data_IF_990670846483
#
_entry.id   IF_990670846483
#
_cell.length_a   1.000
_cell.length_b   1.000
_cell.length_c   1.000
_cell.angle_alpha   90.00
_cell.angle_beta   90.00
_cell.angle_gamma   90.00
#
_symmetry.space_group_name_H-M   'P 1'
#
loop_
_entity.id
_entity.type
_entity.pdbx_description
1 polymer ?
#
# COMPACT_ATOMS: atom_id res chain seq x y z
N UNK A 1 9.33 -32.29 7.84
CA UNK A 1 8.66 -32.63 6.60
C UNK A 1 8.77 -31.04 5.47
N UNK A 2 8.46 -29.95 6.06
CA UNK A 2 8.28 -28.32 5.31
C UNK A 2 9.05 -28.45 4.30
N UNK A 3 10.41 -28.25 4.56
CA UNK A 3 11.93 -29.07 3.53
C UNK A 3 11.80 -29.58 2.38
N UNK A 4 11.06 -31.07 2.97
CA UNK A 4 10.94 -32.07 2.21
C UNK A 4 10.37 -32.10 0.92
N UNK A 5 9.42 -31.17 0.71
CA UNK A 5 8.08 -30.96 -0.37
C UNK A 5 8.43 -29.36 -1.09
N UNK A 6 8.94 -28.62 -0.30
CA UNK A 6 8.87 -27.64 -0.96
C UNK A 6 9.61 -26.87 -2.26
N UNK A 7 11.24 -27.59 -2.65
CA UNK A 7 11.49 -28.18 -3.30
C UNK A 7 10.74 -28.26 -5.05
N UNK A 8 9.52 -28.97 -4.82
CA UNK A 8 8.91 -30.22 -5.60
C UNK A 8 8.31 -28.68 -6.30
N UNK A 9 7.71 -27.66 -5.75
CA UNK A 9 6.92 -26.68 -6.22
C UNK A 9 7.88 -25.26 -6.14
N UNK A 10 8.47 -24.75 -5.41
CA UNK A 10 8.94 -23.37 -4.96
C UNK A 10 10.60 -23.02 -5.25
N UNK A 11 11.00 -24.34 -5.33
CA UNK A 11 13.06 -24.60 -5.44
C UNK A 11 13.57 -23.65 -6.80
N UNK A 12 12.59 -23.76 -7.50
CA UNK A 12 13.20 -22.47 -9.08
C UNK A 12 13.10 -21.06 -8.39
N UNK A 13 11.93 -20.92 -7.53
CA UNK A 13 11.49 -19.90 -7.54
C UNK A 13 12.05 -19.31 -6.20
N UNK A 14 12.60 -19.91 -5.38
CA UNK A 14 13.80 -19.61 -3.95
C UNK A 14 14.91 -18.91 -4.92
N UNK A 15 15.61 -20.14 -6.02
CA UNK A 15 16.82 -20.22 -6.54
C UNK A 15 16.46 -18.26 -7.29
N UNK A 16 15.98 -18.09 -7.67
CA UNK A 16 15.39 -16.77 -8.56
C UNK A 16 15.35 -15.68 -7.97
N UNK A 17 14.89 -15.90 -6.85
CA UNK A 17 14.61 -14.99 -5.42
C UNK A 17 15.66 -14.22 -4.88
N UNK A 18 16.86 -15.83 -4.20
CA UNK A 18 18.35 -15.52 -3.97
C UNK A 18 19.25 -14.91 -4.70
N UNK A 19 18.93 -15.30 -6.14
CA UNK A 19 19.70 -14.37 -7.16
C UNK A 19 19.79 -12.90 -7.49
N UNK A 20 18.09 -12.47 -7.60
CA UNK A 20 17.99 -11.10 -7.59
C UNK A 20 18.45 -10.23 -6.13
N UNK A 21 18.36 -11.30 -5.47
CA UNK A 21 18.88 -10.67 -3.56
C UNK A 21 20.15 -10.40 -4.03
N UNK A 22 21.07 -11.23 -4.25
CA UNK A 22 22.33 -11.03 -4.96
C UNK A 22 22.43 -9.37 -5.99
N UNK A 23 21.58 -9.08 -6.06
CA UNK A 23 21.90 -8.32 -6.71
C UNK A 23 21.16 -6.56 -6.31
N UNK A 24 21.15 -6.72 -4.78
CA UNK A 24 21.35 -5.41 -4.16
C UNK A 24 21.97 -4.54 -4.25
N UNK A 25 22.33 -3.35 -4.17
CA UNK A 25 23.45 -2.17 -4.47
C UNK A 25 24.07 -2.47 -3.24
N UNK A 26 25.42 -2.22 -3.02
CA UNK A 26 26.45 -2.64 -2.30
C UNK A 26 27.06 -1.10 -1.73
N UNK A 27 27.20 -0.90 -0.21
CA UNK A 27 27.59 0.12 -0.27
C UNK A 27 28.75 0.82 -1.03
N UNK A 28 29.53 0.19 -1.69
CA UNK A 28 30.53 0.39 -3.09
C UNK A 28 29.43 1.09 -4.04
N UNK A 29 28.89 0.74 -4.32
CA UNK A 29 28.11 1.27 -5.54
C UNK A 29 27.41 2.40 -5.26
N UNK A 30 26.64 2.30 -3.62
CA UNK A 30 25.83 3.75 -2.91
C UNK A 30 27.05 4.70 -3.23
N UNK A 31 28.05 4.88 -2.96
CA UNK A 31 29.56 6.02 -3.26
C UNK A 31 29.63 6.14 -4.37
N UNK A 32 29.79 5.31 -5.60
CA UNK A 32 29.32 5.47 -6.82
C UNK A 32 28.33 6.57 -7.36
N UNK A 33 27.24 6.33 -6.64
CA UNK A 33 26.08 7.05 -6.83
C UNK A 33 25.83 8.16 -6.59
N UNK A 34 26.97 8.55 -5.16
CA UNK A 34 26.89 9.55 -4.20
C UNK A 34 27.55 10.37 -5.09
N UNK A 35 28.39 9.91 -5.98
CA UNK A 35 29.42 11.01 -6.46
C UNK A 35 29.64 11.21 -7.92
N UNK A 36 28.38 11.46 -8.32
CA UNK A 36 27.45 11.61 -9.58
C UNK A 36 27.04 12.90 -10.14
N UNK A 37 27.62 13.69 -10.48
CA UNK A 37 27.27 15.30 -10.69
C UNK A 37 26.01 15.62 -11.77
N UNK A 38 25.61 14.30 -12.67
CA UNK A 38 24.21 14.54 -12.97
C UNK A 38 24.14 13.31 -13.54
N UNK A 39 22.69 13.55 -13.93
CA UNK A 39 21.67 12.50 -14.09
C UNK A 39 22.07 11.23 -15.35
N UNK A 40 23.09 11.61 -15.66
CA UNK A 40 23.92 10.84 -17.15
C UNK A 40 24.91 9.81 -16.18
N UNK A 41 25.50 10.46 -14.88
CA UNK A 41 26.65 10.10 -14.61
C UNK A 41 25.69 8.72 -13.46
N UNK A 42 24.49 9.37 -13.33
CA UNK A 42 24.04 8.46 -12.43
C UNK A 42 23.56 7.07 -13.09
N UNK A 43 22.60 7.27 -14.82
CA UNK A 43 22.56 6.57 -14.99
C UNK A 43 23.71 5.33 -15.86
N UNK A 44 24.85 6.04 -15.92
CA UNK A 44 26.12 5.34 -16.46
C UNK A 44 26.48 4.54 -15.09
N UNK A 45 26.38 4.77 -13.61
CA UNK A 45 26.79 4.12 -12.98
C UNK A 45 25.91 3.11 -12.39
N UNK A 46 24.27 3.29 -12.63
CA UNK A 46 23.47 2.51 -12.81
C UNK A 46 23.65 1.47 -13.73
N UNK A 47 24.00 1.72 -14.41
CA UNK A 47 24.12 0.83 -15.91
C UNK A 47 25.22 -0.36 -15.86
N UNK A 48 26.59 -0.29 -14.77
CA UNK A 48 27.55 -0.96 -14.00
C UNK A 48 27.11 -1.96 -12.86
N UNK A 49 25.38 -1.48 -12.92
CA UNK A 49 25.33 -2.57 -11.87
C UNK A 49 24.29 -3.72 -12.50
N UNK A 50 23.63 -4.46 -11.64
CA UNK A 50 22.93 -5.66 -12.52
C UNK A 50 20.98 -5.08 -12.42
N UNK A 51 21.25 -3.47 -12.85
CA UNK A 51 20.44 -2.33 -13.69
C UNK A 51 20.54 -2.88 -14.79
N UNK A 52 21.46 -3.25 -15.58
CA UNK A 52 22.12 -3.25 -16.96
C UNK A 52 21.22 -1.87 -17.89
N UNK A 53 21.48 -2.49 -18.84
CA UNK A 53 20.93 -1.13 -19.90
C UNK A 53 19.25 -0.82 -20.07
N UNK A 54 18.50 -0.61 -19.08
CA UNK A 54 17.50 -0.51 -18.76
C UNK A 54 17.00 0.98 -19.13
N UNK A 55 17.60 2.05 -19.54
CA UNK A 55 17.11 3.09 -19.94
C UNK A 55 17.94 3.59 -21.44
N UNK A 56 18.30 2.48 -22.30
CA UNK A 56 19.10 2.30 -23.87
C UNK A 56 17.70 3.51 -24.96
N UNK A 57 16.76 3.15 -24.31
CA UNK A 57 15.63 3.65 -25.08
C UNK A 57 15.18 4.68 -24.78
N UNK A 58 15.14 5.55 -23.71
CA UNK A 58 14.95 7.01 -23.63
C UNK A 58 15.59 8.13 -24.13
N UNK A 59 14.70 9.24 -24.14
CA UNK A 59 15.85 10.56 -24.91
C UNK A 59 16.36 10.79 -23.93
N UNK A 60 17.31 11.91 -24.65
CA UNK A 60 17.96 13.00 -23.24
C UNK A 60 16.96 14.67 -23.67
N UNK A 61 16.71 15.11 -22.58
CA UNK A 61 17.44 15.29 -20.91
C UNK A 61 16.54 14.22 -20.18
N UNK A 62 17.28 13.13 -19.49
CA UNK A 62 16.83 12.67 -18.58
C UNK A 62 16.00 13.36 -17.65
N UNK A 63 14.78 13.16 -16.84
CA UNK A 63 13.99 13.66 -15.47
C UNK A 63 14.15 12.64 -15.00
N UNK A 64 14.04 13.05 -13.14
CA UNK A 64 14.25 12.19 -12.03
C UNK A 64 13.03 11.42 -12.31
N UNK A 65 11.64 12.03 -12.75
CA UNK A 65 10.26 10.93 -12.33
C UNK A 65 10.80 9.47 -13.13
N UNK A 66 11.41 10.06 -14.93
CA UNK A 66 11.15 8.78 -15.86
C UNK A 66 12.50 8.06 -15.40
N UNK A 67 13.69 8.00 -14.44
CA UNK A 67 14.46 7.10 -13.96
C UNK A 67 13.75 6.41 -12.72
N UNK A 68 12.63 7.06 -11.68
CA UNK A 68 11.94 6.58 -10.80
C UNK A 68 11.06 5.48 -11.39
N UNK A 69 10.87 5.70 -12.62
CA UNK A 69 9.59 5.34 -13.28
C UNK A 69 10.43 3.70 -13.87
N UNK A 70 11.36 3.97 -14.66
CA UNK A 70 12.07 3.13 -15.00
C UNK A 70 12.54 1.90 -13.68
N UNK A 71 13.37 2.39 -13.08
CA UNK A 71 13.83 0.75 -11.54
C UNK A 71 12.40 0.39 -11.46
N UNK A 72 11.32 1.16 -11.10
CA UNK A 72 9.88 0.71 -10.69
C UNK A 72 9.21 -0.52 -11.77
N UNK A 73 9.50 0.05 -13.11
CA UNK A 73 9.27 -0.72 -14.26
C UNK A 73 10.41 -2.16 -14.33
N UNK A 74 11.47 -2.09 -13.81
CA UNK A 74 12.25 -3.06 -13.80
C UNK A 74 11.86 -4.43 -12.91
N UNK A 75 11.98 -3.65 -11.54
CA UNK A 75 11.27 -4.17 -10.33
C UNK A 75 9.82 -5.38 -10.83
N UNK A 76 8.77 -4.70 -11.45
CA UNK A 76 7.32 -4.93 -11.95
C UNK A 76 8.01 -6.08 -12.67
N UNK A 77 8.99 -6.30 -13.71
CA UNK A 77 8.90 -6.78 -14.88
C UNK A 77 9.44 -8.51 -14.01
N UNK A 78 10.66 -8.10 -13.06
CA UNK A 78 10.63 -9.62 -12.61
C UNK A 78 10.15 -10.18 -11.62
N UNK A 79 9.23 -9.21 -10.91
CA UNK A 79 8.27 -9.68 -10.14
C UNK A 79 7.10 -10.49 -10.81
N UNK A 80 6.66 -9.98 -11.94
CA UNK A 80 5.89 -10.40 -12.88
C UNK A 80 6.52 -11.73 -13.52
N UNK A 81 7.76 -11.90 -13.93
CA UNK A 81 8.06 -13.06 -14.13
C UNK A 81 7.91 -13.94 -13.40
N UNK A 82 8.71 -13.66 -11.95
CA UNK A 82 8.68 -14.91 -10.43
C UNK A 82 6.62 -14.84 -10.31
N UNK A 83 5.77 -14.14 -10.20
CA UNK A 83 3.92 -14.80 -10.73
C UNK A 83 4.13 -15.59 -12.01
N UNK A 84 4.59 -15.15 -13.18
CA UNK A 84 4.18 -16.23 -13.63
C UNK A 84 4.42 -17.80 -13.73
N UNK A 85 5.33 -17.99 -13.07
CA UNK A 85 5.65 -19.31 -12.84
C UNK A 85 5.54 -19.74 -11.30
N UNK A 86 5.17 -19.10 -10.25
CA UNK A 86 4.39 -19.32 -9.28
C UNK A 86 2.91 -20.02 -9.38
N UNK A 87 2.84 -21.44 -8.74
CA UNK A 87 1.22 -21.65 -8.70
C UNK A 87 0.76 -21.73 -7.31
N UNK A 88 -0.52 -22.51 -6.98
CA UNK A 88 -0.97 -23.10 -5.41
C UNK A 88 -0.88 -21.50 -4.90
N UNK A 89 -0.42 -21.81 -3.27
CA UNK A 89 -0.09 -20.71 -2.55
C UNK A 89 1.08 -19.62 -2.86
N UNK A 90 1.84 -20.02 -3.45
CA UNK A 90 3.04 -18.84 -3.74
C UNK A 90 2.50 -18.36 -4.72
N UNK A 91 1.61 -18.16 -5.43
CA UNK A 91 1.04 -17.37 -6.59
C UNK A 91 0.15 -16.68 -5.65
N UNK A 92 -0.92 -17.14 -4.79
CA UNK A 92 -1.57 -16.22 -4.29
C UNK A 92 -0.94 -15.29 -3.31
N UNK A 93 0.13 -15.77 -2.85
CA UNK A 93 1.21 -15.32 -1.75
C UNK A 93 1.28 -13.89 -2.23
N UNK A 94 2.03 -13.80 -3.80
CA UNK A 94 2.58 -12.61 -4.68
C UNK A 94 1.06 -11.88 -5.33
N UNK A 95 0.10 -12.50 -5.25
CA UNK A 95 -1.39 -11.53 -5.38
C UNK A 95 -1.67 -10.97 -4.21
N UNK A 96 -1.12 -11.21 -3.03
CA UNK A 96 -1.41 -10.42 -2.02
C UNK A 96 -0.58 -9.30 -1.95
N UNK A 97 1.16 -9.30 -2.55
CA UNK A 97 1.95 -8.31 -2.27
C UNK A 97 1.56 -7.46 -3.25
N UNK A 98 1.15 -7.79 -4.42
CA UNK A 98 0.29 -7.22 -5.73
C UNK A 98 -0.91 -6.18 -5.46
N UNK A 99 -1.49 -6.70 -4.71
CA UNK A 99 -2.92 -6.43 -4.46
C UNK A 99 -3.01 -4.87 -3.60
N UNK A 100 -1.69 -5.26 -2.59
CA UNK A 100 -1.21 -3.78 -1.94
C UNK A 100 -1.32 -2.54 -3.03
N UNK A 101 -0.10 -2.28 -3.61
CA UNK A 101 0.00 -1.99 -4.67
C UNK A 101 -1.50 -1.28 -5.56
N UNK A 102 -1.98 -2.52 -5.93
CA UNK A 102 -3.30 -2.55 -6.78
C UNK A 102 -4.23 -1.13 -5.88
N UNK A 103 -3.71 -1.30 -4.36
CA UNK A 103 -5.10 -0.63 -3.75
C UNK A 103 -4.66 0.98 -3.73
N UNK A 104 -3.16 1.27 -3.66
CA UNK A 104 -2.48 2.61 -3.84
C UNK A 104 -2.78 3.14 -5.67
N UNK A 105 -2.87 2.13 -6.28
CA UNK A 105 -3.09 2.41 -7.59
C UNK A 105 -4.49 2.72 -7.82
N UNK A 106 -5.29 2.15 -7.34
CA UNK A 106 -6.98 2.55 -7.56
C UNK A 106 -7.25 3.96 -6.77
N UNK A 107 -6.98 4.26 -5.70
CA UNK A 107 -7.41 5.43 -4.50
C UNK A 107 -6.35 6.86 -5.74
N UNK A 108 -5.11 6.40 -6.19
CA UNK A 108 -4.31 7.24 -7.10
C UNK A 108 -5.60 7.75 -7.97
N UNK A 109 -6.10 7.07 -8.67
CA UNK A 109 -6.54 7.03 -10.14
C UNK A 109 -8.08 8.12 -9.34
N UNK A 110 -8.68 7.38 -8.25
CA UNK A 110 -9.83 8.23 -8.32
C UNK A 110 -9.53 9.42 -7.74
N UNK A 111 -8.54 9.94 -7.05
CA UNK A 111 -7.78 11.43 -6.43
C UNK A 111 -7.73 11.94 -7.94
N UNK A 112 -6.67 11.43 -8.84
CA UNK A 112 -6.45 12.02 -10.14
C UNK A 112 -7.38 12.28 -10.82
N UNK A 113 -9.03 11.74 -10.79
CA UNK A 113 -9.84 11.64 -11.82
C UNK A 113 -10.82 12.73 -11.04
N UNK A 114 -10.76 12.93 -9.56
CA UNK A 114 -11.47 13.69 -8.99
C UNK A 114 -10.72 15.28 -9.48
N UNK A 115 -9.42 15.43 -9.40
CA UNK A 115 -8.79 16.53 -9.79
C UNK A 115 -9.10 16.78 -11.09
N UNK A 116 -9.19 16.05 -12.10
CA UNK A 116 -9.61 16.58 -13.44
C UNK A 116 -7.80 16.54 -14.29
N UNK A 117 -7.07 15.98 -13.43
CA UNK A 117 -5.85 15.13 -14.18
C UNK A 117 -6.48 14.43 -15.60
N UNK A 118 -5.20 15.02 -16.36
CA UNK A 118 -5.30 13.85 -18.07
C UNK A 118 -4.72 12.58 -17.42
N UNK A 119 -5.60 11.59 -18.27
CA UNK A 119 -5.69 10.45 -18.08
C UNK A 119 -4.03 9.77 -18.39
N UNK A 120 -3.55 10.18 -19.16
CA UNK A 120 -2.28 10.06 -19.41
C UNK A 120 -1.08 10.20 -18.30
N UNK A 121 -1.48 11.29 -17.62
CA UNK A 121 -0.43 11.85 -16.58
C UNK A 121 -0.57 11.14 -15.69
N UNK A 122 -2.16 10.11 -15.11
CA UNK A 122 -2.49 9.56 -14.16
C UNK A 122 -1.51 8.09 -14.21
N UNK A 123 -1.81 7.86 -16.02
CA UNK A 123 -1.63 6.42 -15.92
C UNK A 123 0.04 6.06 -15.88
N UNK A 124 0.97 7.70 -16.03
CA UNK A 124 2.56 7.79 -15.81
C UNK A 124 2.91 7.68 -14.13
N UNK A 125 1.99 7.91 -13.56
CA UNK A 125 2.24 8.03 -11.98
C UNK A 125 2.05 6.40 -11.30
N UNK A 126 1.06 5.37 -12.50
CA UNK A 126 0.79 4.28 -11.35
C UNK A 126 1.87 3.19 -10.80
N UNK A 127 1.91 2.64 -9.80
CA UNK A 127 2.66 1.60 -9.74
C UNK A 127 2.46 0.68 -10.68
N UNK A 128 3.89 0.14 -11.33
CA UNK A 128 4.02 -1.01 -12.38
C UNK A 128 3.31 -2.22 -11.91
N UNK A 129 3.89 -2.97 -10.56
CA UNK A 129 3.52 -3.95 -9.65
C UNK A 129 2.08 -4.24 -9.67
N UNK A 130 1.13 -3.45 -9.48
CA UNK A 130 -0.35 -3.25 -9.29
C UNK A 130 -0.81 -2.64 -10.40
N UNK A 131 -0.61 -2.87 -11.54
CA UNK A 131 -1.37 -2.59 -13.23
C UNK A 131 -2.12 -3.70 -13.43
N UNK A 132 -3.57 -3.15 -13.60
CA UNK A 132 -4.04 -4.04 -14.39
C UNK A 132 -5.21 -3.17 -15.74
N UNK A 133 -5.80 -3.83 -15.99
CA UNK A 133 -5.94 -3.52 -17.41
C UNK A 133 -7.36 -2.13 -17.77
N UNK A 134 -7.92 -3.06 -16.86
CA UNK A 134 -9.16 -1.76 -16.56
C UNK A 134 -8.50 -0.21 -16.15
N UNK A 135 -7.49 -0.12 -15.82
CA UNK A 135 -7.12 1.26 -15.36
C UNK A 135 -7.05 2.32 -16.10
N UNK A 136 -7.27 2.06 -17.45
CA UNK A 136 -7.22 2.70 -18.28
C UNK A 136 -9.06 3.53 -18.72
N UNK A 137 -9.74 2.60 -18.27
CA UNK A 137 -10.68 3.12 -18.09
C UNK A 137 -11.43 3.69 -17.39
N UNK A 138 -10.68 3.43 -16.12
CA UNK A 138 -11.17 4.09 -14.40
C UNK A 138 -10.51 6.09 -15.07
N UNK A 139 -8.94 5.65 -15.49
CA UNK A 139 -8.58 7.19 -15.36
C UNK A 139 -9.12 7.80 -16.83
N UNK A 140 -10.28 7.13 -17.56
CA UNK A 140 -10.90 8.25 -18.19
C UNK A 140 -12.09 8.43 -18.21
N UNK A 141 -12.68 7.80 -17.09
CA UNK A 141 -14.19 8.35 -16.45
C UNK A 141 -14.42 9.55 -16.04
N UNK A 142 -15.13 9.71 -16.11
CA UNK A 142 -15.77 11.46 -15.18
C UNK A 142 -16.60 10.55 -14.06
N UNK A 143 -16.02 10.69 -12.69
CA UNK A 143 -16.32 10.40 -11.66
C UNK A 143 -17.28 11.25 -11.03
N UNK A 144 -17.87 12.11 -11.92
CA UNK A 144 -18.65 13.16 -11.18
C UNK A 144 -20.08 12.68 -11.75
N UNK A 145 -20.53 12.00 -12.86
CA UNK A 145 -21.09 11.54 -13.29
C UNK A 145 -21.76 9.89 -13.76
N UNK A 146 -20.52 9.51 -13.48
CA UNK A 146 -20.48 7.44 -13.42
C UNK A 146 -20.02 6.99 -12.73
N UNK A 147 -20.37 7.39 -11.41
CA UNK A 147 -19.49 6.37 -9.74
C UNK A 147 -19.75 5.13 -10.35
N UNK A 148 -21.28 4.64 -10.74
CA UNK A 148 -21.51 3.21 -10.96
C UNK A 148 -21.02 2.24 -11.74
N UNK A 149 -20.18 2.92 -12.47
CA UNK A 149 -19.32 2.57 -13.78
C UNK A 149 -17.94 2.28 -12.94
N UNK A 150 -17.27 3.13 -12.28
CA UNK A 150 -16.39 3.23 -11.32
C UNK A 150 -16.69 1.45 -10.46
N UNK A 151 -17.73 1.56 -9.49
CA UNK A 151 -17.94 0.59 -8.78
C UNK A 151 -18.37 -0.71 -9.69
N UNK A 152 -18.38 -1.02 -11.02
CA UNK A 152 -18.97 -2.25 -11.48
C UNK A 152 -17.36 -2.59 -12.02
N UNK A 153 -16.45 -1.44 -12.67
CA UNK A 153 -15.23 -1.83 -13.21
C UNK A 153 -14.60 -2.18 -11.73
N UNK A 154 -14.54 -1.83 -11.12
CA UNK A 154 -13.86 -2.40 -9.40
C UNK A 154 -14.13 -3.47 -9.08
N UNK A 155 -15.71 -3.91 -9.02
CA UNK A 155 -15.78 -5.07 -8.16
C UNK A 155 -15.93 -6.69 -9.07
N UNK A 156 -16.50 -6.12 -10.31
CA UNK A 156 -15.94 -7.20 -11.43
C UNK A 156 -14.76 -8.29 -11.31
N UNK A 157 -13.96 -6.98 -11.60
CA UNK A 157 -12.86 -7.53 -12.44
C UNK A 157 -11.67 -8.14 -10.90
N UNK A 158 -11.35 -6.86 -9.92
CA UNK A 158 -10.31 -6.87 -9.43
C UNK A 158 -10.69 -7.53 -7.59
N UNK A 159 -9.60 -8.02 -7.39
CA UNK A 159 -9.39 -8.28 -6.18
C UNK A 159 -9.71 -7.37 -4.80
N UNK A 160 -9.09 -6.07 -5.63
CA UNK A 160 -9.69 -5.16 -4.07
C UNK A 160 -10.85 -5.00 -3.87
N UNK A 161 -11.97 -5.14 -4.79
CA UNK A 161 -13.51 -5.05 -4.61
C UNK A 161 -14.14 -5.38 -3.47
N UNK A 162 -13.32 -6.57 -2.79
CA UNK A 162 -13.87 -7.17 -1.73
C UNK A 162 -13.68 -6.32 -0.58
N UNK A 163 -13.15 -5.60 -0.41
CA UNK A 163 -12.81 -4.44 0.05
C UNK A 163 -13.33 -3.08 0.36
N UNK A 164 -13.90 -2.82 -1.24
CA UNK A 164 -14.26 -1.33 -1.27
C UNK A 164 -15.86 -1.76 -1.11
N UNK A 165 -16.41 -2.82 -1.10
CA UNK A 165 -17.46 -3.28 -1.05
C UNK A 165 -17.82 -3.37 0.58
N UNK A 166 -16.74 -3.64 1.65
CA UNK A 166 -16.91 -3.75 3.02
C UNK A 166 -16.38 -2.05 3.66
N UNK A 167 -15.74 -1.47 2.84
CA UNK A 167 -15.58 0.22 3.13
C UNK A 167 -17.16 0.54 2.80
N UNK A 168 -18.02 0.91 1.45
CA UNK A 168 -18.78 1.03 1.46
C UNK A 168 -20.26 0.94 2.22
N UNK A 169 -19.86 -0.52 2.90
CA UNK A 169 -21.13 -1.00 3.46
C UNK A 169 -21.13 -0.24 5.04
N UNK A 170 -19.82 -0.27 5.08
CA UNK A 170 -19.10 0.49 6.96
C UNK A 170 -19.41 2.07 6.88
N UNK A 171 -19.01 3.27 5.59
CA UNK A 171 -19.56 4.54 5.45
C UNK A 171 -21.02 4.86 5.32
N UNK A 172 -21.96 3.67 4.68
CA UNK A 172 -23.22 4.05 4.60
C UNK A 172 -23.47 3.69 5.96
N UNK A 173 -23.38 2.59 6.73
CA UNK A 173 -23.80 2.42 7.89
C UNK A 173 -24.16 3.86 9.05
N UNK A 174 -22.81 4.67 8.69
CA UNK A 174 -22.82 5.81 9.32
C UNK A 174 -23.83 6.98 8.90
N UNK A 175 -24.02 7.04 7.43
CA UNK A 175 -24.86 8.17 6.83
C UNK A 175 -26.56 7.54 7.18
N UNK A 176 -26.58 5.78 7.12
CA UNK A 176 -28.28 5.80 7.93
C UNK A 176 -28.71 6.06 9.15
N UNK A 177 -27.33 6.12 10.00
CA UNK A 177 -28.23 6.94 11.73
C UNK A 177 -28.53 7.97 11.41
N UNK A 178 -28.14 8.76 10.24
CA UNK A 178 -28.70 10.22 10.11
C UNK A 178 -30.29 10.39 9.06
N UNK A 179 -30.62 9.20 8.30
CA UNK A 179 -31.82 9.47 7.20
C UNK A 179 -32.50 8.00 7.67
N UNK A 180 -33.14 7.76 8.52
CA UNK A 180 -34.22 6.72 8.94
C UNK A 180 -35.74 6.70 8.08
N UNK A 181 -35.65 7.95 7.10
CA UNK A 181 -36.96 7.83 6.44
C UNK A 181 -37.26 7.46 4.90
N UNK A 182 -36.26 7.20 4.13
CA UNK A 182 -36.62 6.62 2.14
C UNK A 182 -35.65 5.87 2.01
N UNK A 183 -36.08 4.82 2.22
CA UNK A 183 -35.86 3.66 1.34
C UNK A 183 -35.39 3.80 0.15
N UNK A 184 -33.97 3.42 0.26
CA UNK A 184 -33.54 3.47 -1.66
C UNK A 184 -32.07 4.52 -1.40
N UNK A 185 -31.16 3.44 -1.39
CA UNK A 185 -29.48 4.42 -1.41
C UNK A 185 -29.52 4.97 -2.45
N UNK A 186 -29.58 6.38 -2.24
CA UNK A 186 -29.14 7.39 -3.19
C UNK A 186 -28.23 7.42 -3.92
N UNK A 187 -27.90 7.52 -5.16
CA UNK A 187 -27.13 7.93 -6.21
C UNK A 187 -26.01 9.12 -5.31
N UNK A 188 -27.02 9.80 -5.43
CA UNK A 188 -26.19 11.29 -4.38
C UNK A 188 -25.20 11.16 -3.38
N UNK A 189 -25.86 10.28 -2.38
CA UNK A 189 -24.96 9.89 -1.12
C UNK A 189 -23.99 9.04 -1.27
N UNK A 190 -23.40 8.35 -2.36
CA UNK A 190 -22.54 7.58 -2.36
C UNK A 190 -21.22 8.51 -3.22
N UNK A 191 -21.26 9.55 -3.89
CA UNK A 191 -21.56 10.68 -4.53
C UNK A 191 -20.70 11.56 -3.68
N UNK A 192 -21.45 11.81 -2.46
CA UNK A 192 -20.61 12.15 -1.57
C UNK A 192 -19.51 12.03 -0.60
N UNK A 193 -19.50 10.43 -0.91
CA UNK A 193 -18.63 10.16 -0.03
C UNK A 193 -17.00 9.77 -0.97
N UNK A 194 -17.17 10.10 -2.09
CA UNK A 194 -15.80 10.36 -2.87
C UNK A 194 -15.46 11.91 -2.72
N UNK A 195 -15.49 12.70 -1.34
CA UNK A 195 -15.00 13.99 -1.00
C UNK A 195 -12.88 13.82 -1.19
N UNK A 196 -12.48 14.67 -1.19
CA UNK A 196 -10.81 14.46 -0.75
C UNK A 196 -10.61 13.75 0.31
N UNK A 197 -11.32 14.49 1.23
CA UNK A 197 -11.10 13.72 2.65
C UNK A 197 -11.84 12.46 3.11
N UNK A 198 -12.45 12.10 2.06
CA UNK A 198 -13.18 10.22 2.82
C UNK A 198 -11.95 9.37 1.34
N UNK A 199 -11.30 9.90 0.73
CA UNK A 199 -10.21 9.49 -0.18
C UNK A 199 -9.18 8.51 0.55
N UNK A 200 -8.70 9.63 1.73
CA UNK A 200 -7.65 9.03 2.85
C UNK A 200 -8.20 8.23 3.26
N UNK A 201 -9.26 7.96 3.96
CA UNK A 201 -9.93 7.38 4.33
C UNK A 201 -10.24 6.05 4.29
N UNK A 202 -10.85 5.67 2.51
CA UNK A 202 -11.31 4.76 1.60
C UNK A 202 -9.65 4.48 1.43
N UNK A 203 -8.16 4.78 1.62
CA UNK A 203 -7.09 4.34 1.17
C UNK A 203 -7.40 3.47 2.80
N UNK A 204 -7.09 4.07 3.67
CA UNK A 204 -6.79 3.03 5.08
C UNK A 204 -7.55 2.17 5.30
N UNK A 205 -9.09 2.14 4.81
CA UNK A 205 -10.40 1.43 5.13
C UNK A 205 -9.92 -0.24 4.35
N UNK A 206 -9.39 0.07 3.18
CA UNK A 206 -9.40 -0.96 2.02
C UNK A 206 -7.77 -1.71 2.27
N UNK A 207 -6.73 -0.65 3.12
CA UNK A 207 -5.86 -1.21 3.22
C UNK A 207 -5.56 -2.47 4.87
N UNK A 208 -6.78 -2.02 5.16
CA UNK A 208 -7.21 -2.34 6.57
C UNK A 208 -7.34 -3.64 6.25
N UNK A 209 -8.43 -4.15 5.77
CA UNK A 209 -9.15 -5.14 5.02
C UNK A 209 -8.22 -5.78 4.26
N UNK A 210 -6.73 -5.31 3.87
CA UNK A 210 -6.12 -6.11 2.67
C UNK A 210 -4.98 -6.67 3.64
N UNK A 211 -4.91 -6.04 4.94
CA UNK A 211 -4.04 -6.27 6.04
C UNK A 211 -4.35 -7.51 6.74
N UNK A 212 -5.45 -7.47 7.03
CA UNK A 212 -6.54 -8.69 7.31
C UNK A 212 -6.53 -9.90 6.99
N UNK A 213 -6.95 -9.83 6.04
CA UNK A 213 -6.99 -11.03 5.09
C UNK A 213 -5.76 -11.50 4.83
N UNK A 214 -4.74 -10.55 4.35
CA UNK A 214 -3.37 -11.48 4.47
C UNK A 214 -2.34 -12.46 5.72
N UNK A 215 -2.85 -11.70 6.67
CA UNK A 215 -2.82 -12.09 7.98
C UNK A 215 -3.27 -13.43 8.41
N UNK A 216 -5.04 -13.59 7.84
CA UNK A 216 -5.53 -15.02 8.19
C UNK A 216 -4.75 -15.82 7.03
N UNK A 217 -4.57 -15.02 5.96
CA UNK A 217 -3.61 -16.22 4.72
C UNK A 217 -2.70 -16.75 5.19
N UNK A 218 -2.02 -15.77 5.65
CA UNK A 218 -0.75 -16.32 6.20
C UNK A 218 -0.83 -17.61 7.52
N UNK A 219 -1.83 -17.02 8.08
CA UNK A 219 -2.00 -18.09 9.01
C UNK A 219 -2.17 -19.26 8.85
N UNK A 220 -2.95 -19.67 7.77
CA UNK A 220 -3.28 -20.81 6.80
C UNK A 220 -2.22 -21.57 5.88
N UNK A 221 -1.32 -21.09 6.20
CA UNK A 221 -0.07 -21.58 5.19
C UNK A 221 1.07 -22.01 6.23
N UNK A 222 1.05 -21.95 7.31
CA UNK A 222 2.00 -22.54 8.46
C UNK A 222 3.43 -22.47 8.29
N UNK A 223 3.89 -23.57 9.39
CA UNK A 223 5.59 -23.77 9.07
C UNK A 223 6.07 -22.23 9.27
N UNK A 224 6.76 -22.27 8.63
CA UNK A 224 8.18 -21.07 8.23
C UNK A 224 7.67 -19.88 7.91
N UNK A 225 7.10 -19.85 7.30
CA UNK A 225 6.53 -18.47 6.17
C UNK A 225 5.40 -17.83 7.36
N UNK A 226 4.60 -19.01 8.16
CA UNK A 226 3.80 -18.29 8.64
C UNK A 226 4.97 -17.47 10.23
N UNK A 227 5.99 -18.34 10.67
CA UNK A 227 6.55 -17.61 12.10
C UNK A 227 6.97 -16.13 10.85
N UNK A 228 7.94 -16.03 9.80
CA UNK A 228 8.43 -14.82 9.63
C UNK A 228 7.57 -13.95 8.93
N UNK A 229 6.46 -14.49 8.17
CA UNK A 229 5.56 -13.48 7.84
C UNK A 229 4.84 -12.75 8.61
N UNK A 230 4.44 -13.58 9.75
CA UNK A 230 3.34 -12.73 10.97
C UNK A 230 4.21 -12.18 11.48
N UNK A 231 5.61 -11.78 11.90
CA UNK A 231 6.41 -11.34 12.25
C UNK A 231 6.53 -10.00 11.45
N UNK A 232 6.12 -9.63 10.22
CA UNK A 232 6.42 -8.71 9.23
C UNK A 232 5.02 -7.69 9.33
N UNK A 233 3.82 -8.68 9.03
CA UNK A 233 2.60 -7.96 8.91
C UNK A 233 2.29 -7.52 10.53
N UNK A 234 2.63 -7.99 12.15
CA UNK A 234 2.25 -7.82 12.77
C UNK A 234 3.43 -6.02 13.05
N UNK A 235 4.27 -6.23 12.26
CA UNK A 235 5.12 -4.74 12.66
C UNK A 235 4.56 -3.75 11.48
N UNK A 236 3.95 -4.24 10.81
CA UNK A 236 3.27 -3.09 9.24
C UNK A 236 2.08 -2.49 10.08
N UNK A 237 1.29 -3.44 10.69
CA UNK A 237 -0.32 -4.02 11.15
C UNK A 237 0.20 -2.31 12.77
N UNK A 238 1.17 -2.42 13.37
CA UNK A 238 1.51 -1.37 14.16
C UNK A 238 2.48 -0.17 13.64
N UNK A 239 2.93 -0.08 12.81
CA UNK A 239 3.39 1.31 12.04
C UNK A 239 2.37 1.52 11.15
N UNK A 240 1.20 1.45 10.73
CA UNK A 240 0.04 1.97 10.23
C UNK A 240 -0.63 2.49 11.58
N UNK A 241 -1.13 2.15 12.62
CA UNK A 241 -1.63 2.75 13.81
C UNK A 241 -1.17 3.34 13.99
N UNK A 242 0.58 3.93 14.32
CA UNK A 242 1.06 4.71 14.44
C UNK A 242 1.48 6.00 13.61
N UNK A 243 1.27 5.64 12.08
CA UNK A 243 0.98 6.74 11.85
C UNK A 243 -0.26 7.60 11.32
N UNK A 244 -1.48 6.42 11.55
CA UNK A 244 -2.39 7.06 11.55
C UNK A 244 -3.11 8.10 12.83
N UNK A 245 -2.44 7.22 14.41
CA UNK A 245 -2.41 8.44 15.62
C UNK A 245 -1.69 9.54 14.84
N UNK A 246 -0.28 9.84 14.83
CA UNK A 246 0.65 10.57 14.49
C UNK A 246 -0.09 11.63 13.23
N UNK A 247 -0.76 11.12 12.02
CA UNK A 247 -1.45 12.51 11.45
C UNK A 247 -3.01 12.69 11.52
N UNK A 248 -3.45 12.13 12.84
CA UNK A 248 -4.39 12.43 13.61
C UNK A 248 -4.35 13.66 14.31
N UNK A 249 -3.09 13.42 15.19
CA UNK A 249 -2.87 14.76 16.54
C UNK A 249 -2.89 16.22 15.85
N UNK A 250 -2.50 16.11 14.41
CA UNK A 250 -2.83 17.22 13.60
C UNK A 250 -3.92 17.74 13.18
N UNK A 251 -5.08 17.09 13.11
CA UNK A 251 -6.31 17.14 13.32
C UNK A 251 -7.54 17.11 13.78
N UNK A 252 -8.56 17.61 13.86
CA UNK A 252 -9.83 18.27 14.21
C UNK A 252 -10.27 16.68 14.94
N UNK A 253 -11.08 17.02 16.12
CA UNK A 253 -11.44 15.90 17.05
C UNK A 253 -12.64 15.00 16.46
N UNK A 254 -13.32 15.27 15.53
CA UNK A 254 -14.11 14.55 14.36
C UNK A 254 -13.38 13.44 13.99
N UNK A 255 -12.15 13.63 13.61
CA UNK A 255 -11.19 12.39 12.77
C UNK A 255 -10.78 11.53 13.38
N UNK A 256 -10.24 11.77 14.69
CA UNK A 256 -10.00 11.24 15.73
C UNK A 256 -11.01 10.01 16.72
N UNK A 257 -12.36 9.85 16.07
CA UNK A 257 -13.17 9.46 16.57
C UNK A 257 -13.40 8.30 15.41
N UNK A 258 -13.00 8.96 14.08
CA UNK A 258 -13.50 7.68 12.89
C UNK A 258 -12.24 7.39 12.65
N UNK A 259 -11.13 7.21 13.39
CA UNK A 259 -9.79 6.82 13.44
C UNK A 259 -9.77 5.01 14.14
N UNK A 260 -10.86 5.16 15.07
CA UNK A 260 -11.25 3.70 15.36
C UNK A 260 -11.42 2.31 14.50
N UNK A 261 -12.09 3.10 13.70
CA UNK A 261 -12.80 1.88 12.44
C UNK A 261 -11.52 0.92 11.65
N UNK A 262 -10.39 1.73 11.90
CA UNK A 262 -9.46 1.97 10.94
C UNK A 262 -8.00 1.25 11.46
N UNK A 263 -7.60 0.99 12.65
CA UNK A 263 -6.84 -0.02 13.35
C UNK A 263 -7.19 -1.49 12.67
N UNK A 264 -6.02 -1.72 12.46
CA UNK A 264 -5.84 -3.51 12.56
C UNK A 264 -6.20 -4.62 13.53
N UNK A 265 -6.98 -5.20 13.81
CA UNK A 265 -7.19 -6.07 14.47
C UNK A 265 -5.74 -7.56 15.64
N UNK A 266 -5.18 -7.16 14.45
CA UNK A 266 -3.71 -7.77 14.73
C UNK A 266 -2.74 -6.79 15.01
N UNK A 267 -1.88 -7.24 15.53
CA UNK A 267 -0.27 -6.81 15.82
C UNK A 267 0.57 -6.99 17.06
N UNK A 268 1.84 -5.93 17.46
CA UNK A 268 1.94 -6.20 18.81
C UNK A 268 1.61 -5.60 19.93
N UNK A 269 0.96 -4.16 19.27
CA UNK A 269 -0.10 -2.94 20.30
C UNK A 269 -1.11 -3.74 20.38
N UNK A 270 -1.82 -4.56 19.46
CA UNK A 270 -3.82 -5.27 19.33
C UNK A 270 -2.98 -6.10 20.75
N UNK A 271 -4.39 -6.19 21.95
CA UNK A 271 -5.23 -5.19 21.77
C UNK A 271 -4.85 -3.98 23.15
N UNK A 272 -4.04 -3.74 23.93
CA UNK A 272 -3.76 -2.97 24.82
C UNK A 272 -3.39 -1.47 24.70
N UNK A 273 -2.09 -1.78 23.64
CA UNK A 273 -1.63 -0.44 23.10
C UNK A 273 -2.28 0.13 21.54
N UNK A 274 -3.03 -0.52 21.50
CA UNK A 274 -4.39 -0.02 20.34
C UNK A 274 -5.31 0.92 21.34
N UNK A 275 -5.55 -0.20 22.54
CA UNK A 275 -7.00 0.85 23.16
C UNK A 275 -6.22 2.38 24.06
N UNK A 276 -4.95 2.13 24.29
CA UNK A 276 -3.89 3.20 24.79
C UNK A 276 -4.28 4.48 23.75
N UNK A 277 -3.90 3.84 22.69
CA UNK A 277 -3.53 4.97 21.63
C UNK A 277 -4.63 5.60 21.11
N UNK A 278 -5.70 4.80 21.41
CA UNK A 278 -7.27 5.13 21.01
C UNK A 278 -7.94 6.13 21.71
N UNK A 279 -6.95 6.31 23.15
CA UNK A 279 -7.32 7.68 23.93
C UNK A 279 -6.48 8.76 23.78
N UNK A 280 -5.42 8.67 22.78
CA UNK A 280 -4.76 9.76 22.89
C UNK A 280 -5.00 10.77 21.93
N UNK A 281 -4.90 12.27 22.63
CA UNK A 281 -5.13 13.03 22.18
C UNK A 281 -3.87 14.46 21.43
N UNK A 282 -2.89 13.84 22.56
CA UNK A 282 -1.66 14.94 22.44
C UNK A 282 -0.25 13.70 22.57
N UNK A 283 1.17 13.68 21.95
CA UNK A 283 2.10 13.62 22.47
C UNK A 283 2.39 12.69 23.90
N UNK A 284 2.02 13.66 24.96
CA UNK A 284 2.20 12.98 26.36
C UNK A 284 1.32 11.41 26.18
N UNK A 285 0.37 12.06 25.87
CA UNK A 285 -0.80 10.56 26.10
C UNK A 285 -0.06 8.93 24.50
N UNK A 286 0.22 10.11 23.95
CA UNK A 286 0.78 8.53 22.60
C UNK A 286 2.02 7.97 23.62
N UNK A 287 3.00 8.63 24.06
CA UNK A 287 3.81 8.32 25.02
C UNK A 287 3.50 7.25 25.88
N UNK A 288 2.88 7.57 27.04
CA UNK A 288 2.24 7.09 28.22
C UNK A 288 1.44 5.88 27.47
N UNK A 289 0.99 5.78 26.48
CA UNK A 289 0.41 4.62 25.81
C UNK A 289 1.58 3.52 24.71
N UNK A 290 2.69 4.06 24.25
CA UNK A 290 3.76 3.37 24.05
C UNK A 290 4.55 3.13 25.11
N UNK A 291 4.44 3.43 26.37
CA UNK A 291 5.41 3.18 27.51
C UNK A 291 6.00 1.44 28.03
N UNK A 292 4.84 1.13 27.71
CA UNK A 292 4.67 -0.23 27.85
C UNK A 292 5.61 -1.05 26.49
N UNK A 293 6.08 -0.61 25.51
CA UNK A 293 6.86 -1.03 24.58
C UNK A 293 7.71 0.10 23.83
N UNK A 294 8.79 -0.36 24.55
CA UNK A 294 10.16 0.39 24.73
C UNK A 294 10.48 0.19 23.31
N UNK A 295 10.46 -0.23 22.16
CA UNK A 295 11.03 -0.48 20.66
C UNK A 295 9.98 0.84 20.38
N UNK A 296 8.74 0.57 20.15
CA UNK A 296 8.04 1.37 19.85
C UNK A 296 8.30 3.10 20.35
N UNK A 297 8.19 3.11 21.54
CA UNK A 297 8.58 4.54 22.21
C UNK A 297 10.21 4.75 21.53
N UNK A 298 11.16 4.18 21.71
CA UNK A 298 12.53 4.64 21.29
C UNK A 298 12.44 5.00 19.48
N UNK A 299 11.25 4.43 18.61
CA UNK A 299 11.10 4.26 17.63
C UNK A 299 10.28 5.75 17.24
N UNK A 300 9.12 5.99 18.08
CA UNK A 300 8.59 7.41 18.15
C UNK A 300 9.36 8.44 18.60
N UNK A 301 10.20 8.25 19.51
CA UNK A 301 10.52 9.78 19.51
C UNK A 301 11.86 9.77 18.42
N UNK A 302 12.21 8.90 18.10
CA UNK A 302 13.25 9.12 16.96
C UNK A 302 12.58 9.53 15.64
N UNK A 303 11.44 9.50 15.25
CA UNK A 303 10.62 9.96 14.37
C UNK A 303 10.12 10.94 14.88
N UNK A 304 9.55 11.42 15.78
CA UNK A 304 9.08 12.59 16.25
C UNK A 304 9.58 14.33 15.77
N UNK A 305 11.44 14.32 15.71
CA UNK A 305 11.82 15.13 14.89
C UNK A 305 11.57 15.50 14.18
N UNK A 306 11.27 15.03 13.27
CA UNK A 306 10.45 15.21 11.58
C UNK A 306 9.09 15.48 11.41
N UNK A 307 8.50 15.00 12.58
CA UNK A 307 7.04 15.46 12.57
C UNK A 307 6.36 17.10 13.21
N UNK A 308 7.31 17.08 14.20
CA UNK A 308 7.15 18.83 15.09
C UNK A 308 8.21 19.60 14.35
N UNK A 309 8.84 19.42 13.96
CA UNK A 309 9.27 20.43 13.18
C UNK A 309 9.36 21.09 11.69
N UNK A 310 8.46 20.68 11.31
CA UNK A 310 7.85 21.60 9.86
C UNK A 310 6.51 21.99 10.61
#
# INVERSE_FOLDING_TARGET
MELSFFNVDDGYLEGICRGLRSAFLTEEDYKKLSAADSLEDLRSALEETDYGPFMQDEPLPLAVPTLSQKCREKMASEFRYMRSQASGPLGKFMDFIATEKMIDNVVGLIQGALNRKSSHELLARVDPMGYFQEMAAIANMDLTTSYEELYRALLIDTPVGKYFQAFLTESGSQAAAHSAEHGGRSLAEVASIVSETDIELMRNSLKKGWLEDFYAFVQSLGGTTKEVMTHILKREADYRVLRLVVNSLSSNQQQQMDRQALYPSFGYLYPEGTDGLRKAWNDTTVRAALAPFSSYLNLYEQCKSFYVGQ
#
